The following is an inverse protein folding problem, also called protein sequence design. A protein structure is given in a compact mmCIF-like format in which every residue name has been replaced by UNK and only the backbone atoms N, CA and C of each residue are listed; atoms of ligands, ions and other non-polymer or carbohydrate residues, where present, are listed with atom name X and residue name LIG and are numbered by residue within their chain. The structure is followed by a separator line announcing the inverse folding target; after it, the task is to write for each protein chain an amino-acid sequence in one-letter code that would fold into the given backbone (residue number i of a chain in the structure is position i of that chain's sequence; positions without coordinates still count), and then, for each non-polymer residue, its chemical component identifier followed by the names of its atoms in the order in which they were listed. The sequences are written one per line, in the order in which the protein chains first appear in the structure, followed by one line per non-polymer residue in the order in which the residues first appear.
data_IF_958824603726
#
_entry.id   IF_958824603726
#
_cell.length_a   1.000
_cell.length_b   1.000
_cell.length_c   1.000
_cell.angle_alpha   90.00
_cell.angle_beta   90.00
_cell.angle_gamma   90.00
#
_symmetry.space_group_name_H-M   'P 1'
#
loop_
_entity.id
_entity.type
_entity.pdbx_description
1 polymer ?
#
# COMPACT_ATOMS: atom_id res chain seq x y z
N UNK A 1 -49.28 43.23 -38.16
CA UNK A 1 -48.75 43.44 -36.49
C UNK A 1 -49.10 42.31 -35.80
N UNK A 2 -48.99 40.82 -36.36
CA UNK A 2 -48.90 40.18 -35.55
C UNK A 2 -48.24 38.82 -36.15
N UNK A 3 -46.97 38.67 -36.69
CA UNK A 3 -46.07 38.33 -37.02
C UNK A 3 -45.38 38.16 -36.26
N UNK A 4 -44.43 38.95 -35.67
CA UNK A 4 -43.09 39.00 -34.92
C UNK A 4 -43.13 38.87 -33.53
N UNK A 5 -44.54 38.74 -32.29
CA UNK A 5 -44.20 38.35 -30.91
C UNK A 5 -44.25 36.59 -31.20
N UNK A 6 -44.43 36.00 -32.69
CA UNK A 6 -44.39 34.46 -32.68
C UNK A 6 -42.81 34.26 -32.76
N UNK A 7 -41.80 34.58 -33.32
CA UNK A 7 -40.47 34.24 -33.53
C UNK A 7 -39.60 34.54 -32.22
N UNK A 8 -40.14 36.09 -31.26
CA UNK A 8 -39.41 36.00 -29.75
C UNK A 8 -39.76 35.29 -28.99
N UNK A 9 -41.00 34.66 -29.02
CA UNK A 9 -41.36 32.96 -28.15
C UNK A 9 -40.41 32.08 -28.21
N UNK A 10 -39.89 31.93 -29.56
CA UNK A 10 -39.25 30.36 -29.58
C UNK A 10 -37.57 30.89 -29.64
N UNK A 11 -37.59 31.76 -29.64
CA UNK A 11 -36.03 32.33 -29.76
C UNK A 11 -35.48 31.86 -28.05
N UNK A 12 -36.69 32.33 -26.84
CA UNK A 12 -36.01 32.64 -25.58
C UNK A 12 -36.56 30.64 -24.82
N UNK A 13 -37.27 29.82 -25.71
CA UNK A 13 -37.48 28.93 -25.20
C UNK A 13 -35.97 27.67 -25.98
N UNK A 14 -35.29 27.91 -26.95
CA UNK A 14 -33.74 27.52 -26.88
C UNK A 14 -32.73 27.83 -26.32
N UNK A 15 -32.92 29.01 -25.64
CA UNK A 15 -31.94 29.51 -24.45
C UNK A 15 -31.97 28.42 -23.33
N UNK A 16 -33.40 28.63 -22.85
CA UNK A 16 -33.83 27.76 -21.60
C UNK A 16 -32.88 25.98 -21.76
N UNK A 17 -32.66 25.35 -23.07
CA UNK A 17 -32.04 24.44 -22.75
C UNK A 17 -30.60 23.52 -22.95
N UNK A 18 -29.91 24.77 -22.39
CA UNK A 18 -28.48 24.92 -22.88
C UNK A 18 -27.91 25.06 -21.46
N UNK A 19 -28.38 24.53 -20.23
CA UNK A 19 -27.89 24.49 -18.44
C UNK A 19 -28.33 23.19 -17.71
N UNK A 20 -28.33 22.02 -18.31
CA UNK A 20 -28.49 20.90 -17.54
C UNK A 20 -27.15 20.40 -17.89
N UNK A 21 -26.06 21.51 -16.80
CA UNK A 21 -24.75 20.87 -16.18
C UNK A 21 -24.87 19.63 -15.56
N UNK A 22 -24.65 18.61 -16.30
CA UNK A 22 -24.91 17.34 -14.98
C UNK A 22 -23.95 17.27 -14.25
N UNK A 23 -24.09 17.90 -12.91
CA UNK A 23 -23.36 17.29 -11.72
C UNK A 23 -22.83 15.79 -11.63
N UNK A 24 -21.34 15.88 -12.41
CA UNK A 24 -20.48 14.59 -12.70
C UNK A 24 -21.06 14.10 -11.43
N UNK A 25 -21.96 12.86 -10.94
CA UNK A 25 -22.13 12.03 -10.06
C UNK A 25 -20.24 11.49 -9.13
N UNK A 26 -20.44 12.24 -8.51
CA UNK A 26 -18.85 12.10 -7.44
C UNK A 26 -18.95 10.57 -7.25
N UNK A 27 -18.01 9.74 -7.70
CA UNK A 27 -17.89 8.45 -7.89
C UNK A 27 -16.90 8.28 -6.39
N UNK A 28 -17.76 7.82 -5.56
CA UNK A 28 -17.49 7.11 -4.10
C UNK A 28 -16.01 6.15 -4.00
N UNK A 29 -14.91 6.32 -3.48
CA UNK A 29 -13.85 4.80 -3.46
C UNK A 29 -13.75 4.98 -1.98
N UNK A 30 -13.44 3.94 -1.42
CA UNK A 30 -12.51 3.15 -0.35
C UNK A 30 -10.98 2.94 -0.51
N UNK A 31 -10.36 3.43 -0.47
CA UNK A 31 -8.78 3.38 -0.33
C UNK A 31 -8.17 2.41 0.66
N UNK A 32 -7.80 1.31 0.90
CA UNK A 32 -6.98 0.75 1.71
C UNK A 32 -5.38 0.90 1.83
N UNK A 33 -4.95 1.44 3.16
CA UNK A 33 -3.63 2.01 2.58
C UNK A 33 -2.50 1.93 4.17
N UNK A 34 -1.57 1.89 4.06
CA UNK A 34 -0.83 1.99 5.37
C UNK A 34 -0.06 2.93 5.56
N UNK A 35 0.09 3.38 7.05
CA UNK A 35 0.58 4.83 7.03
C UNK A 35 2.22 4.97 7.03
N UNK A 36 2.70 4.82 5.89
CA UNK A 36 4.05 4.49 5.54
C UNK A 36 4.13 5.51 4.69
N UNK A 37 5.68 6.09 4.29
CA UNK A 37 6.09 7.42 3.24
C UNK A 37 6.09 6.40 2.07
N UNK A 38 6.08 4.80 2.02
CA UNK A 38 5.75 5.04 0.44
C UNK A 38 4.30 4.98 -0.30
N UNK A 39 3.26 5.01 0.59
CA UNK A 39 1.73 5.85 0.59
C UNK A 39 1.87 7.13 0.43
N UNK A 40 2.83 7.54 0.84
CA UNK A 40 2.69 9.28 0.16
C UNK A 40 1.92 9.78 -0.68
N UNK A 41 2.01 9.18 -1.75
CA UNK A 41 1.61 9.64 -3.44
C UNK A 41 -0.22 9.51 -3.21
N UNK A 42 -0.39 8.89 -2.38
CA UNK A 42 -2.20 8.87 -1.97
C UNK A 42 -2.65 9.74 -1.31
N UNK A 43 -1.27 9.90 0.10
CA UNK A 43 -1.90 11.01 1.09
C UNK A 43 -1.67 12.67 0.22
N UNK A 44 -0.99 12.65 -0.35
CA UNK A 44 -0.29 13.79 -1.50
C UNK A 44 -1.65 14.30 -1.88
N UNK A 45 -2.60 13.14 -3.10
CA UNK A 45 -3.60 13.50 -4.09
C UNK A 45 -4.78 13.63 -3.00
N UNK A 46 -4.94 13.00 -1.77
CA UNK A 46 -6.19 13.53 -0.64
C UNK A 46 -5.89 14.88 -0.08
N UNK A 47 -4.54 15.09 -0.13
CA UNK A 47 -4.48 16.52 0.62
C UNK A 47 -4.52 17.79 -0.07
N UNK A 48 -3.89 17.27 -1.37
CA UNK A 48 -4.13 18.44 -2.85
C UNK A 48 -5.52 18.45 -2.97
N UNK A 49 -6.08 17.98 -3.00
CA UNK A 49 -7.48 17.46 -3.76
C UNK A 49 -7.48 16.86 -5.24
N UNK A 50 -7.06 16.11 -5.90
CA UNK A 50 -6.47 15.52 -6.58
C UNK A 50 -7.63 14.32 -7.24
N UNK A 51 -8.22 13.79 -6.11
CA UNK A 51 -9.60 12.92 -6.18
C UNK A 51 -10.45 13.83 -6.40
N UNK A 52 -10.96 14.84 -5.79
CA UNK A 52 -12.09 15.39 -6.27
C UNK A 52 -11.18 16.52 -7.62
N UNK A 53 -10.69 16.69 -8.08
CA UNK A 53 -10.16 17.19 -9.16
C UNK A 53 -10.64 16.11 -10.30
N UNK A 54 -10.82 14.75 -9.85
CA UNK A 54 -10.88 13.73 -10.81
C UNK A 54 -12.28 13.05 -10.63
N UNK A 55 -13.17 14.17 -9.86
CA UNK A 55 -14.43 13.49 -9.80
C UNK A 55 -14.76 12.24 -8.91
N UNK A 56 -13.61 11.81 -7.89
CA UNK A 56 -13.95 11.11 -6.98
C UNK A 56 -13.65 11.25 -5.46
N UNK A 57 -15.11 10.96 -4.73
CA UNK A 57 -14.87 10.99 -3.05
C UNK A 57 -14.45 10.13 -2.50
N UNK A 58 -13.44 10.09 -2.18
CA UNK A 58 -12.42 9.02 -1.19
C UNK A 58 -12.00 8.98 0.29
N UNK A 59 -12.83 7.74 0.57
CA UNK A 59 -12.36 7.60 2.05
C UNK A 59 -11.04 6.17 2.43
N UNK A 60 -10.08 7.69 2.70
CA UNK A 60 -8.83 6.60 3.35
C UNK A 60 -9.12 5.22 4.70
N UNK A 61 -9.12 3.62 4.12
CA UNK A 61 -9.16 3.27 5.09
C UNK A 61 -7.15 2.53 6.02
N UNK A 62 -7.03 2.71 7.03
CA UNK A 62 -5.79 2.19 7.50
C UNK A 62 -5.85 1.05 7.78
N UNK A 63 -4.90 0.24 7.47
CA UNK A 63 -4.15 -1.06 8.39
C UNK A 63 -2.83 -0.50 8.78
N UNK A 64 -2.44 -1.58 9.71
CA UNK A 64 -1.13 -2.22 10.09
C UNK A 64 -0.23 -2.67 9.56
N UNK A 65 -0.62 -3.78 8.89
CA UNK A 65 -0.14 -4.55 7.80
C UNK A 65 -0.42 -4.96 6.37
N UNK A 66 0.48 -4.80 5.62
CA UNK A 66 -0.07 -5.11 4.02
C UNK A 66 -1.25 -6.63 3.68
N UNK A 67 -1.13 -7.47 4.29
CA UNK A 67 -1.86 -8.50 3.83
C UNK A 67 -3.14 -8.46 4.14
N UNK A 68 -3.80 -7.54 5.30
CA UNK A 68 -5.28 -7.32 5.46
C UNK A 68 -5.56 -6.79 4.31
N UNK A 69 -4.93 -5.67 4.15
CA UNK A 69 -5.80 -5.00 2.76
C UNK A 69 -6.07 -5.87 1.31
N UNK A 70 -5.17 -6.67 0.88
CA UNK A 70 -5.41 -7.39 0.14
C UNK A 70 -6.38 -8.53 0.32
N UNK A 71 -7.36 -8.83 1.74
CA UNK A 71 -8.28 -9.27 2.14
C UNK A 71 -9.32 -8.56 1.97
N UNK A 72 -9.54 -7.55 2.85
CA UNK A 72 -10.10 -6.22 2.75
C UNK A 72 -10.87 -5.85 1.18
N UNK A 73 -9.93 -5.72 0.14
CA UNK A 73 -10.00 -5.57 -1.29
C UNK A 73 -10.67 -6.89 -1.94
N UNK A 74 -10.50 -7.69 -1.40
CA UNK A 74 -11.52 -9.28 -1.93
C UNK A 74 -12.76 -9.32 -1.31
N UNK A 75 -12.83 -9.00 -0.01
CA UNK A 75 -13.99 -9.27 0.74
C UNK A 75 -15.14 -7.90 0.12
N UNK A 76 -14.35 -6.61 -0.86
CA UNK A 76 -15.58 -5.75 -0.98
C UNK A 76 -15.31 -4.43 -0.08
N UNK A 77 -15.12 -4.80 1.49
CA UNK A 77 -14.39 -3.66 2.39
C UNK A 77 -14.02 -2.30 1.89
N UNK A 78 -12.91 -2.51 1.25
CA UNK A 78 -12.62 -0.82 0.25
C UNK A 78 -12.18 -1.86 -1.56
N UNK A 79 -12.49 -0.67 -2.01
CA UNK A 79 -12.29 -0.67 -3.62
C UNK A 79 -11.28 -1.22 -4.31
N UNK A 80 -9.86 -0.18 -3.34
CA UNK A 80 -8.92 -0.29 -3.91
C UNK A 80 -7.77 -0.85 -3.00
N UNK A 81 -6.55 -0.98 -2.74
CA UNK A 81 -5.71 -1.19 -2.01
C UNK A 81 -4.34 -1.19 -2.19
N UNK A 82 -3.83 -0.12 -1.55
CA UNK A 82 -2.49 0.19 -1.57
C UNK A 82 -1.55 -0.56 -0.68
N UNK A 83 -0.92 -1.09 -0.96
CA UNK A 83 -0.12 -2.72 -0.29
C UNK A 83 1.44 -3.09 -1.18
N UNK A 84 1.95 -4.24 -0.32
CA UNK A 84 2.76 -4.91 -0.71
C UNK A 84 2.50 -6.19 -0.90
N UNK A 85 3.47 -6.74 -2.34
CA UNK A 85 3.70 -7.74 -2.74
C UNK A 85 3.98 -9.37 -1.35
N UNK A 86 2.45 -9.27 -1.14
CA UNK A 86 2.78 -10.38 -0.08
C UNK A 86 2.24 -11.53 -0.54
N UNK A 87 2.92 -12.80 -0.20
CA UNK A 87 2.36 -14.09 -0.45
C UNK A 87 0.61 -14.32 -0.78
N UNK A 88 -0.08 -13.74 0.02
CA UNK A 88 -1.92 -13.70 -0.28
C UNK A 88 -2.53 -12.67 -1.63
N UNK A 89 -1.74 -11.55 -1.72
CA UNK A 89 -1.74 -10.97 -2.73
C UNK A 89 -1.59 -12.01 -3.91
N UNK A 90 0.17 -12.34 -3.90
CA UNK A 90 0.28 -13.14 -5.03
C UNK A 90 -0.74 -14.34 -5.26
N UNK A 91 -1.50 -15.05 -4.36
CA UNK A 91 -2.24 -16.16 -4.50
C UNK A 91 -3.42 -15.41 -4.87
N UNK A 92 -4.00 -14.68 -4.56
CA UNK A 92 -5.32 -13.75 -5.08
C UNK A 92 -4.87 -13.24 -6.61
N UNK A 93 -3.70 -13.06 -6.83
CA UNK A 93 -3.94 -12.39 -8.29
C UNK A 93 -3.54 -13.56 -9.03
N UNK A 94 -2.74 -14.50 -9.01
CA UNK A 94 -2.77 -15.59 -9.41
C UNK A 94 -4.21 -16.59 -10.22
N UNK A 95 -5.22 -16.04 -8.82
CA UNK A 95 -6.79 -16.88 -9.14
C UNK A 95 -7.72 -15.77 -9.96
N UNK A 96 -7.10 -15.10 -10.24
CA UNK A 96 -7.74 -13.42 -11.00
C UNK A 96 -8.89 -12.62 -10.24
N UNK A 97 -8.20 -12.95 -8.59
CA UNK A 97 -9.30 -11.97 -7.97
C UNK A 97 -8.82 -11.14 -7.41
N UNK A 98 -7.77 -10.39 -7.72
CA UNK A 98 -7.24 -9.53 -7.95
C UNK A 98 -6.24 -8.84 -8.97
N UNK A 99 -5.93 -7.90 -9.10
CA UNK A 99 -5.43 -7.13 -10.00
C UNK A 99 -4.60 -6.26 -9.68
N UNK A 100 -3.42 -6.25 -10.29
CA UNK A 100 -2.35 -4.75 -10.08
C UNK A 100 -2.80 -3.61 -11.33
N UNK A 101 -3.06 -2.73 -10.82
CA UNK A 101 -3.35 -2.08 -11.47
C UNK A 101 -2.14 -0.66 -11.61
N UNK A 102 -1.48 -0.42 -10.44
CA UNK A 102 -0.28 0.46 -10.53
C UNK A 102 0.75 0.02 -9.43
N UNK A 103 1.85 0.48 -10.05
CA UNK A 103 3.35 1.23 -8.75
C UNK A 103 3.07 2.19 -8.38
N UNK A 104 2.83 1.81 -7.31
CA UNK A 104 3.16 3.88 -6.14
C UNK A 104 4.97 3.77 -5.80
N UNK A 105 6.06 2.93 -5.40
CA UNK A 105 7.05 3.55 -5.48
C UNK A 105 7.95 1.87 -6.36
N UNK A 106 8.78 2.00 -6.72
CA UNK A 106 10.25 1.36 -6.39
C UNK A 106 11.82 1.53 -5.89
N UNK A 107 12.61 0.49 -5.51
CA UNK A 107 13.91 0.86 -5.42
C UNK A 107 14.62 1.02 -6.62
N UNK A 108 15.53 2.03 -6.03
CA UNK A 108 16.46 2.48 -7.13
C UNK A 108 18.13 2.41 -6.35
N UNK A 109 18.91 2.51 -7.00
CA UNK A 109 20.53 2.56 -6.27
C UNK A 109 20.56 4.07 -6.00
N UNK A 110 20.38 4.25 -4.29
CA UNK A 110 21.29 5.07 -3.55
C UNK A 110 19.62 5.52 -3.14
N UNK A 111 18.28 4.84 -3.47
CA UNK A 111 17.25 5.21 -3.00
C UNK A 111 16.38 3.96 -2.61
N UNK A 112 17.01 3.29 -1.05
CA UNK A 112 16.19 2.02 -0.85
C UNK A 112 14.92 2.33 -0.10
N UNK A 113 14.01 1.43 0.19
CA UNK A 113 12.45 1.01 0.71
C UNK A 113 12.53 0.43 2.04
N UNK A 114 13.29 -0.79 1.74
CA UNK A 114 13.54 -1.24 2.93
C UNK A 114 14.72 -1.45 2.95
N UNK A 115 14.76 -1.99 4.97
CA UNK A 115 16.08 -1.75 5.86
C UNK A 115 16.41 -2.81 6.36
N UNK A 116 17.56 -3.44 6.17
CA UNK A 116 18.12 -4.96 7.18
C UNK A 116 18.71 -4.00 7.85
N UNK A 117 18.08 -4.10 9.17
CA UNK A 117 19.06 -4.00 10.25
C UNK A 117 19.02 -5.02 11.59
N UNK A 118 20.23 -4.87 11.97
CA UNK A 118 20.60 -5.92 13.49
C UNK A 118 20.30 -4.54 14.87
N UNK A 119 20.09 -5.34 16.13
CA UNK A 119 20.03 -4.59 16.97
C UNK A 119 21.34 -4.77 17.51
N UNK A 120 21.58 -3.27 18.35
CA UNK A 120 23.44 -3.07 18.65
C UNK A 120 23.91 -4.54 19.63
N UNK A 121 23.57 -5.11 20.62
CA UNK A 121 23.91 -6.30 20.86
C UNK A 121 23.99 -7.52 19.79
N UNK A 122 23.63 -7.99 18.96
CA UNK A 122 23.16 -8.72 17.98
C UNK A 122 24.38 -8.49 16.99
N UNK A 123 24.52 -7.24 16.63
CA UNK A 123 25.68 -6.63 15.77
C UNK A 123 27.01 -6.41 16.64
N UNK A 124 27.07 -6.26 17.86
CA UNK A 124 28.13 -6.61 18.18
C UNK A 124 28.65 -8.09 18.80
N UNK A 125 28.02 -9.16 18.35
CA UNK A 125 28.09 -9.83 19.06
C UNK A 125 28.19 -11.30 17.43
N UNK A 126 28.24 -10.54 16.42
CA UNK A 126 28.65 -10.55 15.57
C UNK A 126 27.42 -10.81 13.60
N UNK A 127 26.79 -10.38 13.95
CA UNK A 127 25.73 -10.28 13.08
C UNK A 127 25.85 -9.09 12.45
N UNK A 128 26.68 -9.02 10.89
CA UNK A 128 27.12 -8.23 10.35
C UNK A 128 26.82 -8.45 8.93
N UNK A 129 26.43 -9.55 8.40
CA UNK A 129 25.71 -9.69 6.91
C UNK A 129 24.82 -10.61 7.17
N UNK A 130 23.81 -11.05 5.83
CA UNK A 130 22.81 -11.49 6.03
C UNK A 130 23.37 -13.23 6.45
N UNK A 131 24.34 -13.69 6.13
CA UNK A 131 24.89 -14.90 6.41
C UNK A 131 24.70 -15.26 8.08
N UNK A 132 25.11 -14.19 8.59
CA UNK A 132 25.14 -14.10 10.37
C UNK A 132 23.63 -14.49 10.42
N UNK A 133 22.29 -14.65 9.86
CA UNK A 133 20.83 -14.69 9.99
C UNK A 133 20.67 -15.77 10.52
N UNK A 134 21.59 -16.78 10.18
CA UNK A 134 20.90 -18.71 10.61
C UNK A 134 21.01 -18.52 12.28
N UNK A 135 20.00 -19.03 12.99
CA UNK A 135 19.53 -19.26 14.06
C UNK A 135 18.85 -17.65 15.18
N UNK A 136 19.08 -16.69 13.92
CA UNK A 136 18.80 -15.45 15.11
C UNK A 136 17.19 -15.09 14.54
N UNK A 137 16.80 -14.62 15.56
CA UNK A 137 15.17 -14.09 15.75
C UNK A 137 15.36 -12.79 14.58
N UNK A 138 14.24 -12.77 14.13
CA UNK A 138 13.90 -11.71 12.61
C UNK A 138 12.60 -11.21 12.49
N UNK A 139 12.52 -10.14 12.76
CA UNK A 139 10.97 -9.91 12.85
C UNK A 139 10.48 -9.24 11.88
N UNK A 140 9.51 -9.97 11.26
CA UNK A 140 8.68 -9.53 10.19
C UNK A 140 7.54 -9.07 10.56
N UNK A 141 6.67 -8.14 9.73
CA UNK A 141 5.35 -7.58 10.20
C UNK A 141 4.16 -8.88 10.17
N UNK A 142 4.41 -10.15 9.42
CA UNK A 142 3.32 -11.36 9.16
C UNK A 142 4.37 -12.56 8.46
N UNK A 143 4.04 -13.39 8.73
CA UNK A 143 4.35 -15.06 7.89
C UNK A 143 3.80 -14.85 6.49
N UNK A 144 4.45 -14.74 5.47
CA UNK A 144 4.24 -14.41 3.71
C UNK A 144 3.84 -13.21 3.61
N UNK A 145 4.66 -11.73 4.55
CA UNK A 145 4.56 -10.79 4.28
C UNK A 145 5.34 -10.34 3.25
N UNK A 146 5.91 -9.28 2.51
CA UNK A 146 7.24 -8.67 1.27
C UNK A 146 8.32 -8.86 2.33
N UNK A 147 8.10 -8.94 3.83
CA UNK A 147 9.54 -8.86 4.73
C UNK A 147 9.51 -10.06 4.26
N UNK A 148 8.86 -11.63 4.71
CA UNK A 148 9.41 -12.36 4.70
C UNK A 148 9.81 -13.18 3.49
N UNK A 149 9.18 -12.91 2.29
CA UNK A 149 9.65 -12.93 1.08
C UNK A 149 11.18 -12.52 0.80
N UNK A 150 11.43 -11.44 1.30
CA UNK A 150 12.31 -10.50 0.62
C UNK A 150 13.55 -11.32 1.84
N UNK A 151 13.56 -12.03 2.92
CA UNK A 151 14.53 -12.69 3.57
C UNK A 151 14.49 -13.46 3.02
N UNK A 152 13.88 -14.94 2.14
CA UNK A 152 14.08 -15.43 1.45
C UNK A 152 14.73 -15.30 0.20
N UNK A 153 15.00 -14.61 -0.12
CA UNK A 153 15.67 -13.78 -1.54
C UNK A 153 16.91 -13.36 -1.25
N UNK A 154 17.10 -13.11 0.53
CA UNK A 154 18.54 -13.01 1.00
C UNK A 154 18.87 -14.48 1.53
N UNK A 155 18.11 -15.69 1.80
CA UNK A 155 18.82 -16.29 1.94
C UNK A 155 19.34 -17.44 0.98
N UNK A 156 18.54 -17.40 -0.01
CA UNK A 156 18.83 -17.70 -1.47
C UNK A 156 19.97 -17.27 -1.76
N UNK A 157 20.28 -16.04 -1.86
CA UNK A 157 21.25 -15.25 -2.34
C UNK A 157 22.62 -15.80 -1.61
N UNK A 158 22.39 -15.69 -0.71
CA UNK A 158 23.72 -15.77 0.52
C UNK A 158 23.66 -17.28 1.23
N UNK A 159 22.92 -17.96 0.10
CA UNK A 159 23.30 -19.57 0.95
C UNK A 159 23.08 -20.44 1.93
N UNK A 160 22.11 -19.48 2.84
CA UNK A 160 21.50 -20.28 4.12
C UNK A 160 19.85 -20.76 3.67
N UNK A 161 19.49 -21.39 5.10
CA UNK A 161 18.38 -21.71 5.19
C UNK A 161 17.45 -20.87 5.55
N UNK A 162 16.20 -20.47 5.18
CA UNK A 162 15.10 -19.79 5.66
C UNK A 162 14.74 -20.24 7.12
N UNK A 163 14.85 -22.06 6.85
CA UNK A 163 14.06 -22.26 8.07
C UNK A 163 15.24 -22.36 9.16
N UNK A 164 16.15 -21.89 9.18
CA UNK A 164 17.38 -21.69 10.19
C UNK A 164 16.98 -20.56 11.07
N UNK A 165 16.29 -19.55 10.34
CA UNK A 165 16.22 -18.42 11.08
C UNK A 165 14.46 -18.60 11.68
N UNK A 166 14.96 -17.58 12.69
CA UNK A 166 13.87 -17.73 13.62
C UNK A 166 12.97 -16.78 13.37
N UNK A 167 11.80 -16.83 12.39
CA UNK A 167 10.88 -15.40 12.37
C UNK A 167 9.95 -15.52 13.82
N UNK A 168 9.71 -13.86 13.57
CA UNK A 168 9.28 -13.81 14.82
C UNK A 168 8.09 -12.19 14.30
N UNK A 169 7.22 -12.78 13.89
CA UNK A 169 5.47 -11.60 13.18
C UNK A 169 5.19 -11.16 14.32
N UNK A 170 5.30 -10.04 14.35
CA UNK A 170 5.28 -8.37 15.21
C UNK A 170 4.19 -7.82 14.41
N UNK A 171 3.09 -8.12 13.80
CA UNK A 171 2.02 -7.27 13.40
C UNK A 171 1.71 -6.20 12.10
N UNK A 172 3.32 -5.38 12.82
CA UNK A 172 3.30 -3.93 12.34
C UNK A 172 4.74 -3.83 12.29
N UNK A 173 5.00 -2.39 11.65
CA UNK A 173 6.82 -1.70 11.32
C UNK A 173 7.03 -1.12 12.77
N UNK A 174 5.82 -0.67 13.45
CA UNK A 174 6.46 -0.22 14.97
C UNK A 174 6.31 -1.11 15.91
N UNK A 175 5.61 -2.29 16.18
CA UNK A 175 6.17 -3.21 16.93
C UNK A 175 7.54 -3.64 16.79
N UNK A 176 7.77 -4.12 15.43
CA UNK A 176 9.02 -4.55 14.53
C UNK A 176 10.53 -3.62 15.28
N UNK A 177 10.40 -2.53 15.03
CA UNK A 177 11.47 -1.51 15.56
C UNK A 177 11.62 -1.45 16.64
N UNK A 178 10.03 -1.63 17.96
CA UNK A 178 10.48 -1.18 18.73
C UNK A 178 11.03 -2.38 19.67
N UNK A 179 10.30 -3.65 18.93
CA UNK A 179 11.46 -4.99 19.02
C UNK A 179 12.99 -4.98 19.32
N UNK A 180 12.86 -4.40 18.30
CA UNK A 180 14.34 -4.40 17.41
C UNK A 180 15.32 -3.55 18.26
N UNK A 181 15.11 -2.29 19.02
CA UNK A 181 15.44 -1.39 20.19
C UNK A 181 15.10 -2.01 21.52
N UNK A 182 14.28 -2.28 21.63
CA UNK A 182 14.63 -3.28 23.03
C UNK A 182 15.26 -4.52 23.20
N UNK A 183 15.80 -5.06 22.13
CA UNK A 183 16.46 -6.27 21.77
C UNK A 183 16.04 -7.30 22.19
N UNK A 184 14.63 -7.39 21.93
CA UNK A 184 13.84 -8.76 22.16
C UNK A 184 13.87 -9.60 20.78
N UNK A 185 14.40 -8.63 19.45
CA UNK A 185 14.79 -9.41 18.24
C UNK A 185 16.19 -9.04 18.13
N UNK A 186 16.87 -9.79 17.23
CA UNK A 186 18.41 -9.84 16.85
C UNK A 186 18.42 -8.77 15.11
N UNK A 187 17.43 -9.05 14.72
CA UNK A 187 16.98 -8.41 13.76
C UNK A 187 15.75 -8.63 13.22
N UNK A 188 15.65 -6.90 12.12
CA UNK A 188 14.45 -6.54 11.39
C UNK A 188 14.43 -6.12 10.28
N UNK A 189 13.70 -6.26 9.04
CA UNK A 189 13.57 -5.55 7.98
C UNK A 189 12.24 -4.79 8.13
N UNK A 190 12.44 -3.65 7.96
CA UNK A 190 11.84 -1.92 7.91
C UNK A 190 11.95 -1.23 6.96
#
# INVERSE_FOLDING_TARGET
MKGWARLALAGLLMWAASGIARADDVLKAKIGVLRLSSSAPVFIAQDKGYFREAGLDVELKFFDAAQPIAVATTSGDVDFGVTAFTAGLYNLAGKGVLKVIGGMSREKAGYPLIGYFASNNAYAAGLKTPKDLAGKRVAVTQVGSSFHYSLGLLADKYGFKLSDVKIVPLQSLSNAAAALKGETVDAALL
#
